data_IF_489496294336
#
_entry.id   IF_489496294336
#
_cell.length_a   1.000
_cell.length_b   1.000
_cell.length_c   1.000
_cell.angle_alpha   90.00
_cell.angle_beta   90.00
_cell.angle_gamma   90.00
#
_symmetry.space_group_name_H-M   'P 1'
#
loop_
_entity.id
_entity.type
_entity.pdbx_description
1 polymer ?
#
# COMPACT_ATOMS: atom_id res chain seq x y z
N UNK A 1 2.63 -9.15 3.70
CA UNK A 1 1.39 -9.85 4.06
C UNK A 1 -0.07 -9.96 3.58
N UNK A 2 0.04 -11.21 2.66
CA UNK A 2 -0.86 -11.63 1.65
C UNK A 2 -1.86 -12.76 2.45
N UNK A 3 -2.99 -12.08 2.16
CA UNK A 3 -4.16 -13.35 2.90
C UNK A 3 -4.75 -14.26 2.04
N UNK A 4 -4.38 -15.19 1.64
CA UNK A 4 -5.15 -16.50 0.79
C UNK A 4 -5.93 -16.92 1.82
N UNK A 5 -7.68 -16.18 0.99
CA UNK A 5 -8.72 -17.24 1.42
C UNK A 5 -9.15 -18.53 0.49
N UNK A 6 -9.48 -19.45 0.86
CA UNK A 6 -10.20 -20.92 0.36
C UNK A 6 -11.27 -20.21 0.75
N UNK A 7 -12.72 -20.14 -0.69
CA UNK A 7 -13.92 -20.18 -0.12
C UNK A 7 -14.20 -21.58 -0.05
N UNK A 8 -15.38 -21.72 1.02
CA UNK A 8 -15.78 -22.87 1.43
C UNK A 8 -16.44 -24.09 0.91
N UNK A 9 -16.25 -25.34 1.33
CA UNK A 9 -17.10 -26.46 0.57
C UNK A 9 -17.09 -26.83 -0.69
N UNK A 10 -17.04 -27.99 -1.09
CA UNK A 10 -16.58 -28.39 -2.58
C UNK A 10 -18.12 -28.24 -3.82
N UNK A 11 -17.45 -28.06 -4.52
CA UNK A 11 -17.93 -28.79 -6.13
C UNK A 11 -17.04 -27.97 -7.22
N UNK A 12 -15.90 -28.54 -7.60
CA UNK A 12 -15.29 -28.05 -8.82
C UNK A 12 -14.26 -27.11 -8.54
N UNK A 13 -13.16 -27.33 -8.26
CA UNK A 13 -11.97 -26.59 -8.22
C UNK A 13 -12.01 -25.18 -9.23
N UNK A 14 -12.67 -23.93 -8.90
CA UNK A 14 -12.28 -22.79 -9.11
C UNK A 14 -11.27 -22.29 -8.92
N UNK A 15 -9.92 -22.63 -9.41
CA UNK A 15 -8.49 -21.78 -9.40
C UNK A 15 -8.51 -20.31 -8.49
N UNK A 16 -8.17 -20.13 -7.28
CA UNK A 16 -7.86 -18.86 -6.78
C UNK A 16 -6.93 -17.90 -7.31
N UNK A 17 -7.41 -16.70 -8.31
CA UNK A 17 -6.96 -16.10 -9.17
C UNK A 17 -6.25 -15.24 -7.95
N UNK A 18 -5.37 -14.53 -7.62
CA UNK A 18 -4.44 -13.14 -7.17
C UNK A 18 -4.46 -12.23 -8.61
N UNK A 19 -4.76 -11.16 -8.23
CA UNK A 19 -4.46 -9.82 -9.26
C UNK A 19 -3.41 -8.78 -8.45
N UNK A 20 -2.71 -8.11 -9.14
CA UNK A 20 -1.91 -6.80 -8.89
C UNK A 20 -1.72 -6.27 -9.98
N UNK A 21 -1.02 -5.06 -9.65
CA UNK A 21 -0.64 -4.15 -10.81
C UNK A 21 0.76 -4.18 -11.41
N UNK A 22 0.78 -3.68 -12.62
CA UNK A 22 2.47 -3.77 -12.88
C UNK A 22 3.24 -2.33 -12.53
N UNK A 23 2.83 -1.74 -11.37
CA UNK A 23 3.54 -1.15 -10.29
C UNK A 23 3.40 -1.31 -8.79
N UNK A 24 3.86 -2.88 -8.47
CA UNK A 24 4.05 -3.32 -6.85
C UNK A 24 5.64 -3.23 -6.83
N UNK A 25 5.50 -3.22 -5.34
CA UNK A 25 6.92 -3.54 -5.03
C UNK A 25 7.32 -4.86 -5.17
N UNK A 26 8.33 -4.77 -5.41
CA UNK A 26 9.15 -5.87 -5.58
C UNK A 26 9.08 -7.42 -4.16
N UNK A 27 9.16 -6.56 -3.34
CA UNK A 27 9.01 -7.50 -1.80
C UNK A 27 7.34 -8.03 -1.97
N UNK A 28 6.64 -7.46 -2.37
CA UNK A 28 5.13 -7.75 -2.95
C UNK A 28 5.17 -8.85 -3.73
N UNK A 29 5.63 -8.19 -4.67
CA UNK A 29 5.60 -9.60 -6.10
C UNK A 29 6.34 -10.88 -5.52
N UNK A 30 7.17 -10.66 -5.24
CA UNK A 30 7.94 -11.77 -4.61
C UNK A 30 7.45 -12.59 -3.34
N UNK A 31 6.71 -11.76 -2.36
CA UNK A 31 5.66 -13.09 -2.08
C UNK A 31 4.43 -13.48 -2.41
N UNK A 32 3.67 -12.44 -3.33
CA UNK A 32 2.94 -13.28 -3.99
C UNK A 32 3.28 -14.18 -5.26
N UNK A 33 4.89 -14.47 -5.91
CA UNK A 33 5.59 -15.71 -6.43
C UNK A 33 5.73 -16.71 -5.52
N UNK A 34 5.90 -16.81 -4.14
CA UNK A 34 5.64 -17.54 -3.33
C UNK A 34 4.51 -18.28 -2.91
N UNK A 35 3.36 -17.34 -3.21
CA UNK A 35 1.93 -17.81 -2.69
C UNK A 35 1.26 -18.75 -3.96
N UNK A 36 2.01 -18.04 -5.04
CA UNK A 36 1.03 -18.77 -6.05
C UNK A 36 2.52 -20.32 -6.26
N UNK A 37 3.35 -20.19 -6.21
CA UNK A 37 4.23 -21.86 -5.84
C UNK A 37 3.19 -23.22 -4.95
N UNK A 38 3.13 -22.29 -3.43
CA UNK A 38 2.55 -23.06 -2.71
C UNK A 38 1.48 -23.36 -2.84
N UNK A 39 0.56 -22.22 -3.12
CA UNK A 39 -0.92 -22.85 -3.27
C UNK A 39 -1.94 -22.98 -4.37
N UNK A 40 -0.84 -22.99 -5.68
CA UNK A 40 -1.89 -23.22 -7.03
C UNK A 40 -2.82 -22.24 -7.17
N UNK A 41 -1.58 -20.89 -7.08
CA UNK A 41 -3.27 -19.63 -7.18
C UNK A 41 -2.71 -19.36 -9.01
N UNK A 42 -3.51 -18.97 -9.54
CA UNK A 42 -3.27 -18.01 -10.33
C UNK A 42 -3.09 -16.84 -10.56
N UNK A 43 -2.04 -16.06 -11.51
CA UNK A 43 -1.89 -14.79 -10.78
C UNK A 43 -1.88 -13.77 -12.32
N UNK A 44 -2.43 -12.97 -12.46
CA UNK A 44 -2.52 -12.04 -13.21
C UNK A 44 -2.25 -10.32 -12.75
N UNK A 45 -1.61 -9.73 -14.04
CA UNK A 45 -1.32 -8.29 -13.51
C UNK A 45 -2.02 -7.12 -14.98
N UNK A 46 -2.62 -6.34 -13.35
CA UNK A 46 -2.88 -4.69 -14.00
C UNK A 46 -2.24 -3.78 -14.60
N UNK A 47 -2.28 -3.66 -15.93
CA UNK A 47 -1.58 -2.56 -16.37
C UNK A 47 -2.10 -0.90 -15.98
N UNK A 48 -1.59 -0.70 -14.82
CA UNK A 48 -1.64 0.53 -14.27
C UNK A 48 -0.77 1.62 -15.22
N UNK A 49 0.02 1.17 -15.02
CA UNK A 49 1.33 2.47 -15.13
C UNK A 49 0.87 2.75 -17.03
N UNK A 50 0.08 2.66 -17.74
CA UNK A 50 -0.20 3.03 -18.80
C UNK A 50 -1.32 4.24 -18.91
N UNK A 51 -1.99 3.97 -17.55
CA UNK A 51 -3.40 4.94 -16.98
C UNK A 51 -2.71 6.31 -16.35
N UNK A 52 -0.70 6.60 -16.50
CA UNK A 52 -0.33 7.50 -15.51
C UNK A 52 -0.74 8.88 -15.88
N UNK A 53 -1.26 9.07 -17.10
CA UNK A 53 -1.18 10.34 -17.91
C UNK A 53 -3.05 10.52 -18.48
N UNK A 54 -3.25 9.21 -18.97
CA UNK A 54 -4.62 9.64 -19.55
C UNK A 54 -5.42 7.99 -19.66
N UNK A 55 -6.40 7.92 -19.31
CA UNK A 55 -7.07 6.66 -19.23
C UNK A 55 -7.87 6.43 -18.04
N UNK A 56 -8.46 5.79 -17.68
CA UNK A 56 -8.83 5.30 -16.27
C UNK A 56 -8.61 4.04 -15.70
N UNK A 57 -7.89 3.96 -14.65
CA UNK A 57 -7.27 3.07 -13.83
C UNK A 57 -7.99 2.16 -13.96
N UNK A 58 -9.37 2.62 -13.63
CA UNK A 58 -10.58 1.87 -13.38
C UNK A 58 -11.82 0.61 -14.36
N UNK A 59 -10.88 1.33 -15.73
CA UNK A 59 -11.87 0.36 -16.64
C UNK A 59 -11.52 -0.58 -16.71
N UNK A 60 -12.67 -1.51 -16.69
CA UNK A 60 -13.07 -2.61 -16.60
C UNK A 60 -12.20 -3.88 -17.45
N UNK A 61 -11.81 -2.66 -18.63
CA UNK A 61 -10.57 -3.79 -19.50
C UNK A 61 -9.22 -3.99 -18.77
N UNK A 62 -9.11 -3.28 -17.71
CA UNK A 62 -7.65 -3.62 -16.53
C UNK A 62 -8.43 -4.02 -15.18
N UNK A 63 -9.44 -3.81 -15.12
CA UNK A 63 -9.77 -4.61 -13.79
C UNK A 63 -10.76 -5.93 -14.39
N UNK A 64 -9.89 -7.14 -13.96
CA UNK A 64 -9.91 -8.80 -14.09
C UNK A 64 -11.45 -9.29 -12.91
N UNK A 65 -12.21 -10.31 -13.77
CA UNK A 65 -12.94 -10.60 -12.45
C UNK A 65 -12.75 -11.14 -10.77
N UNK A 66 -11.02 -11.13 -10.79
CA UNK A 66 -10.70 -11.40 -9.74
C UNK A 66 -9.15 -10.50 -9.19
N UNK A 67 -9.20 -9.46 -8.50
CA UNK A 67 -8.49 -8.82 -8.06
C UNK A 67 -8.26 -7.87 -6.99
N UNK A 68 -6.78 -8.76 -6.09
CA UNK A 68 -6.42 -8.07 -5.06
C UNK A 68 -5.42 -6.77 -6.15
N UNK A 69 -5.63 -5.33 -5.30
CA UNK A 69 -4.75 -4.55 -5.64
C UNK A 69 -4.04 -3.95 -4.79
N UNK A 70 -2.88 -3.87 -4.70
CA UNK A 70 -1.98 -3.20 -3.61
C UNK A 70 -1.31 -1.89 -4.56
N UNK A 71 -0.77 -1.28 -4.21
CA UNK A 71 -0.71 -0.01 -4.53
C UNK A 71 0.59 0.69 -4.45
N UNK A 72 2.02 0.16 -5.11
CA UNK A 72 3.11 0.74 -5.58
C UNK A 72 4.42 0.26 -5.64
N UNK A 73 5.56 0.41 -6.49
CA UNK A 73 6.54 1.22 -6.68
C UNK A 73 7.11 1.00 -8.16
N UNK A 74 7.29 2.34 -8.72
CA UNK A 74 7.91 3.74 -8.50
C UNK A 74 7.61 4.93 -7.88
N UNK A 75 8.18 6.10 -7.55
CA UNK A 75 7.76 6.94 -6.53
C UNK A 75 6.76 7.42 -7.46
N UNK A 76 5.94 7.20 -8.62
CA UNK A 76 5.43 7.92 -9.83
C UNK A 76 4.16 8.19 -9.74
N UNK A 77 3.15 7.90 -8.70
CA UNK A 77 1.56 8.40 -8.90
C UNK A 77 0.70 8.21 -7.82
N UNK A 78 1.37 8.71 -6.81
CA UNK A 78 0.22 9.38 -5.44
C UNK A 78 -0.30 9.99 -6.00
N UNK A 79 -2.10 10.07 -6.10
CA UNK A 79 -2.45 11.42 -6.60
C UNK A 79 -3.42 11.76 -5.73
N UNK A 80 -3.70 13.04 -5.87
CA UNK A 80 -5.25 13.62 -5.70
C UNK A 80 -6.32 13.26 -6.53
N UNK A 81 -6.63 12.13 -6.57
CA UNK A 81 -7.13 11.43 -7.43
C UNK A 81 -6.92 9.68 -7.38
N UNK A 82 -6.01 9.00 -6.13
CA UNK A 82 -5.55 8.08 -5.80
C UNK A 82 -6.75 7.95 -4.97
N UNK A 83 -7.13 8.40 -4.10
CA UNK A 83 -8.29 8.07 -3.21
C UNK A 83 -9.82 8.06 -4.13
N UNK A 84 -9.73 9.05 -5.54
CA UNK A 84 -11.07 8.54 -6.19
C UNK A 84 -11.02 7.28 -7.05
N UNK A 85 -9.65 6.88 -7.35
CA UNK A 85 -9.17 5.83 -8.30
C UNK A 85 -9.28 4.56 -7.60
N UNK A 86 -8.83 4.61 -6.18
CA UNK A 86 -9.08 3.37 -5.01
C UNK A 86 -9.97 2.91 -4.59
N UNK A 87 -11.73 3.89 -4.31
CA UNK A 87 -12.35 3.64 -3.95
C UNK A 87 -13.44 3.38 -5.57
N UNK A 88 -13.08 4.13 -6.43
CA UNK A 88 -13.66 3.08 -7.45
C UNK A 88 -13.11 1.92 -7.66
N UNK A 89 -11.47 1.50 -7.51
CA UNK A 89 -11.37 0.08 -7.80
C UNK A 89 -11.90 -0.79 -6.61
N UNK A 90 -12.17 -0.36 -5.81
CA UNK A 90 -12.89 -0.79 -4.62
C UNK A 90 -14.31 -1.10 -4.62
N UNK A 91 -14.77 -0.26 -5.28
CA UNK A 91 -16.03 -0.36 -5.58
C UNK A 91 -16.39 -1.67 -6.70
N UNK A 92 -15.45 -1.77 -7.99
CA UNK A 92 -15.61 -2.28 -8.84
C UNK A 92 -15.28 -3.72 -8.39
N UNK A 93 -14.47 -3.76 -7.32
CA UNK A 93 -13.61 -5.03 -7.06
C UNK A 93 -15.05 -5.92 -5.86
N UNK A 94 -15.75 -4.73 -5.16
CA UNK A 94 -16.85 -5.31 -4.43
C UNK A 94 -18.20 -5.71 -5.32
N UNK A 95 -18.17 -4.99 -6.70
CA UNK A 95 -19.39 -5.47 -7.06
C UNK A 95 -19.03 -7.15 -7.98
N UNK A 96 -18.40 -7.46 -7.58
CA UNK A 96 -17.61 -8.51 -8.55
C UNK A 96 -17.30 -9.91 -6.81
N UNK A 97 -17.57 -9.26 -5.66
CA UNK A 97 -17.19 -10.45 -4.22
C UNK A 97 -15.69 -10.40 -4.60
N UNK A 98 -14.58 -9.18 -4.88
CA UNK A 98 -13.04 -9.74 -4.39
C UNK A 98 -12.81 -8.86 -3.62
N UNK A 99 -11.89 -8.94 -2.64
CA UNK A 99 -11.77 -8.31 -1.42
C UNK A 99 -10.39 -7.07 -2.02
N UNK A 100 -10.03 -6.27 -1.30
CA UNK A 100 -8.83 -5.67 -1.75
C UNK A 100 -8.01 -5.26 -0.53
N UNK A 101 -6.85 -5.35 -1.03
CA UNK A 101 -5.68 -5.23 -0.20
C UNK A 101 -4.55 -4.12 -0.76
N UNK A 102 -5.16 -3.02 -0.05
CA UNK A 102 -4.07 -1.59 -0.63
C UNK A 102 -2.50 -1.89 -0.12
N UNK A 103 -1.33 -1.30 -0.93
CA UNK A 103 0.37 -0.74 0.03
C UNK A 103 -0.60 0.31 0.24
N UNK A 104 -0.12 1.22 1.33
CA UNK A 104 -0.56 2.56 1.73
C UNK A 104 0.88 2.86 2.12
N UNK A 105 2.06 2.27 1.79
CA UNK A 105 3.70 2.86 2.55
C UNK A 105 3.73 4.14 2.05
N UNK A 106 3.10 4.83 0.72
CA UNK A 106 3.17 5.51 0.41
C UNK A 106 2.12 7.20 1.12
N UNK A 107 0.58 6.60 0.94
CA UNK A 107 -0.42 7.06 0.75
C UNK A 107 -0.48 7.95 2.75
N UNK A 108 -0.23 6.95 3.42
CA UNK A 108 -0.65 7.25 5.02
C UNK A 108 0.39 8.34 5.38
N UNK A 109 0.06 9.09 5.89
CA UNK A 109 0.87 10.47 6.36
C UNK A 109 0.73 11.70 5.24
N UNK A 110 0.22 11.63 3.97
CA UNK A 110 0.21 12.35 3.36
C UNK A 110 -1.81 12.64 2.73
N UNK A 111 -1.88 11.78 2.08
CA UNK A 111 -3.14 11.66 2.12
C UNK A 111 -4.34 11.91 3.44
N UNK A 112 -5.42 12.92 2.76
CA UNK A 112 -6.26 12.71 3.58
C UNK A 112 -6.86 11.36 3.62
N UNK A 113 -6.87 10.24 4.23
CA UNK A 113 -7.50 9.34 4.41
C UNK A 113 -9.35 9.11 5.62
N UNK A 114 -10.13 8.42 5.01
CA UNK A 114 -11.12 7.63 5.84
C UNK A 114 -11.17 6.52 4.85
N UNK A 115 -10.82 5.48 6.04
CA UNK A 115 -10.71 4.55 5.74
C UNK A 115 -12.31 3.51 5.58
N UNK A 116 -13.62 4.36 6.31
CA UNK A 116 -14.24 3.91 6.19
C UNK A 116 -15.45 4.11 5.14
N UNK A 117 -15.16 5.41 4.77
CA UNK A 117 -15.69 5.66 3.42
C UNK A 117 -14.78 4.92 1.91
N UNK A 118 -13.46 4.89 2.26
CA UNK A 118 -12.76 4.02 1.31
C UNK A 118 -12.98 2.65 1.31
N UNK A 119 -13.42 1.96 1.94
CA UNK A 119 -14.14 0.83 2.44
C UNK A 119 -13.17 -0.40 1.63
N UNK A 120 -11.91 -0.04 1.70
CA UNK A 120 -10.85 -1.18 1.70
C UNK A 120 -10.83 -2.43 2.71
N UNK A 121 -11.02 -3.67 2.06
CA UNK A 121 -10.59 -4.81 3.01
C UNK A 121 -9.64 -4.38 4.10
N UNK A 122 -8.58 -3.96 3.05
CA UNK A 122 -7.09 -4.44 4.17
C UNK A 122 -6.06 -2.88 3.40
N UNK A 123 -5.64 -2.42 4.81
CA UNK A 123 -5.01 -1.42 4.12
C UNK A 123 -3.30 -1.28 5.12
N UNK A 124 -2.17 -1.56 4.39
CA UNK A 124 -1.03 -1.75 5.09
C UNK A 124 -0.23 -0.70 4.95
N UNK A 125 0.65 -0.38 5.88
CA UNK A 125 1.28 1.17 5.74
C UNK A 125 2.24 0.84 6.87
N UNK A 126 3.68 1.72 7.04
CA UNK A 126 4.78 1.82 8.11
C UNK A 126 4.85 3.28 8.35
N UNK A 127 5.15 3.23 9.45
CA UNK A 127 5.53 4.52 10.44
C UNK A 127 7.05 5.15 9.83
N UNK A 128 7.70 4.67 9.20
CA UNK A 128 8.90 5.37 9.04
C UNK A 128 9.11 5.98 7.94
N UNK A 129 7.95 6.31 7.24
CA UNK A 129 8.03 7.58 5.81
C UNK A 129 7.18 8.69 6.14
N UNK A 130 6.01 8.97 5.58
CA UNK A 130 5.58 10.37 5.41
C UNK A 130 4.88 10.58 6.79
N UNK A 131 5.20 10.25 8.14
CA UNK A 131 5.12 9.98 9.34
C UNK A 131 6.10 10.13 9.96
N UNK A 132 7.31 10.26 9.66
CA UNK A 132 8.73 10.54 10.27
C UNK A 132 8.91 10.08 11.25
N UNK A 133 8.03 8.46 11.73
CA UNK A 133 8.60 7.83 12.68
C UNK A 133 10.04 6.92 12.58
N UNK A 134 10.62 6.09 13.86
CA UNK A 134 11.59 5.74 13.26
C UNK A 134 11.72 4.46 12.55
N UNK A 135 12.16 3.89 12.23
CA UNK A 135 12.61 2.26 11.57
C UNK A 135 11.75 1.21 12.25
N UNK A 136 11.02 0.37 11.97
CA UNK A 136 10.68 -0.57 12.89
C UNK A 136 9.33 -1.26 13.34
N UNK A 137 8.46 0.29 13.34
CA UNK A 137 7.06 0.24 13.07
C UNK A 137 6.25 0.24 12.35
N UNK A 138 5.10 -0.47 12.07
CA UNK A 138 3.69 0.19 10.83
C UNK A 138 2.44 -1.26 11.35
N UNK A 139 1.65 -0.95 10.69
CA UNK A 139 0.39 -1.44 11.12
C UNK A 139 -0.23 -2.03 9.67
N UNK A 140 -1.05 -3.27 10.10
CA UNK A 140 -2.49 -3.65 9.12
C UNK A 140 -3.60 -2.84 9.76
N UNK A 141 -4.08 -2.60 8.64
CA UNK A 141 -5.92 -1.89 9.24
C UNK A 141 -6.41 -3.26 8.42
N UNK A 142 -8.07 -3.58 8.97
CA UNK A 142 -8.11 -5.10 8.03
C UNK A 142 -9.68 -4.23 8.88
N UNK A 143 -10.56 -4.43 7.63
CA UNK A 143 -12.32 -4.17 8.00
C UNK A 143 -12.62 -5.42 8.93
N UNK A 144 -13.81 -4.84 9.36
CA UNK A 144 -14.21 -5.85 10.53
C UNK A 144 -14.41 -7.14 9.84
N UNK A 145 -15.19 -6.73 8.60
CA UNK A 145 -16.26 -8.38 8.44
C UNK A 145 -15.09 -8.66 7.28
N UNK A 146 -13.84 -8.13 6.64
CA UNK A 146 -12.93 -8.78 6.25
C UNK A 146 -11.95 -9.70 7.28
N UNK A 147 -11.99 -9.29 8.68
CA UNK A 147 -11.09 -10.25 9.86
C UNK A 147 -11.59 -11.57 9.83
N UNK A 148 -13.31 -11.80 9.56
CA UNK A 148 -13.61 -13.07 10.07
C UNK A 148 -13.40 -14.29 9.30
N UNK A 149 -12.72 -13.81 7.93
CA UNK A 149 -12.16 -14.93 6.88
C UNK A 149 -10.34 -15.20 6.89
N UNK A 150 -9.65 -14.44 7.92
CA UNK A 150 -8.65 -14.14 8.00
C UNK A 150 -7.87 -15.33 9.00
N UNK A 151 -7.32 -15.89 8.41
CA UNK A 151 -5.98 -17.02 9.51
C UNK A 151 -4.86 -16.79 9.97
N UNK A 152 -4.56 -16.61 11.44
CA UNK A 152 -3.20 -16.24 11.31
C UNK A 152 -2.10 -17.43 11.12
N UNK A 153 -1.12 -16.72 10.73
CA UNK A 153 -0.33 -17.49 9.80
C UNK A 153 0.90 -17.57 10.85
N UNK A 154 1.78 -16.66 11.07
CA UNK A 154 2.83 -16.04 12.45
C UNK A 154 2.04 -15.97 13.58
N UNK A 155 2.58 -16.73 14.41
CA UNK A 155 1.90 -16.33 15.65
C UNK A 155 3.16 -16.33 16.83
N UNK A 156 3.00 -15.97 17.99
CA UNK A 156 3.30 -16.38 19.05
C UNK A 156 2.86 -15.56 20.62
N UNK A 157 3.10 -15.84 21.64
CA UNK A 157 2.74 -15.74 22.82
C UNK A 157 1.69 -14.39 23.16
N UNK A 158 1.77 -13.08 21.72
CA UNK A 158 0.78 -11.87 21.53
C UNK A 158 -0.53 -12.31 21.04
N UNK A 159 -0.15 -13.56 20.36
CA UNK A 159 -1.45 -13.54 19.30
C UNK A 159 -2.62 -14.54 20.30
N UNK A 160 -2.45 -15.35 21.13
CA UNK A 160 -3.15 -16.06 21.63
C UNK A 160 -3.75 -15.35 22.73
N UNK A 161 -4.89 -16.25 23.57
CA UNK A 161 -5.49 -16.20 24.77
C UNK A 161 -5.15 -17.43 25.13
N UNK A 162 -4.48 -17.36 26.75
CA UNK A 162 -4.65 -18.10 27.48
C UNK A 162 -5.08 -18.70 28.99
N UNK A 163 -5.45 -19.81 28.95
CA UNK A 163 -5.93 -20.28 30.37
C UNK A 163 -5.02 -20.24 31.72
N UNK A 164 -5.67 -20.46 33.09
CA UNK A 164 -4.80 -19.96 33.84
C UNK A 164 -3.33 -21.06 34.15
N UNK A 165 -3.18 -21.86 33.03
CA UNK A 165 -2.36 -23.46 33.71
C UNK A 165 -0.89 -22.39 32.33
N UNK A 166 -1.19 -21.84 31.70
CA UNK A 166 -1.08 -21.55 30.37
C UNK A 166 -0.83 -21.66 28.95
N UNK A 167 -1.51 -22.59 28.99
CA UNK A 167 -2.08 -23.15 27.63
C UNK A 167 -3.14 -22.49 26.71
N UNK A 168 -2.56 -22.14 25.66
CA UNK A 168 -3.09 -21.64 24.41
C UNK A 168 -4.48 -22.42 24.09
N UNK A 169 -5.68 -21.11 24.35
CA UNK A 169 -6.78 -21.58 24.35
C UNK A 169 -7.57 -21.07 22.76
N UNK A 170 -7.23 -20.03 22.68
CA UNK A 170 -7.80 -19.47 21.41
C UNK A 170 -6.67 -18.23 21.00
N UNK A 171 -7.07 -17.89 19.49
CA UNK A 171 -6.44 -16.50 19.03
C UNK A 171 -7.28 -15.30 19.96
N UNK A 172 -6.54 -13.87 20.35
CA UNK A 172 -7.12 -13.08 20.10
C UNK A 172 -8.10 -12.71 19.70
N UNK A 173 -9.26 -12.35 20.01
CA UNK A 173 -10.74 -11.70 19.23
C UNK A 173 -10.46 -10.37 18.33
N UNK A 174 -9.42 -9.50 17.84
CA UNK A 174 -8.81 -8.59 16.99
C UNK A 174 -7.14 -9.01 16.83
N UNK A 175 -7.03 -7.73 15.60
CA UNK A 175 -5.44 -7.64 14.84
C UNK A 175 -4.44 -8.06 16.16
N UNK A 176 -4.27 -8.35 17.60
CA UNK A 176 -4.07 -9.02 18.30
C UNK A 176 -3.22 -10.81 17.95
N UNK A 177 -4.34 -10.74 17.01
CA UNK A 177 -4.26 -12.23 16.49
C UNK A 177 -3.23 -12.59 15.50
N UNK A 178 -2.79 -11.78 14.93
CA UNK A 178 -1.16 -11.33 13.99
C UNK A 178 0.13 -10.46 14.46
N UNK A 179 -0.26 -10.51 15.90
CA UNK A 179 1.06 -9.90 16.98
C UNK A 179 1.89 -10.81 17.14
N UNK A 180 2.79 -11.36 16.87
CA UNK A 180 3.76 -12.67 16.87
C UNK A 180 4.24 -12.33 18.60
N UNK A 181 5.42 -11.68 18.89
CA UNK A 181 5.71 -11.89 20.22
C UNK A 181 6.39 -10.47 21.15
N UNK A 182 7.53 -10.58 21.65
CA UNK A 182 8.11 -9.44 22.24
C UNK A 182 9.20 -8.53 20.48
N UNK A 183 8.69 -7.28 20.54
CA UNK A 183 9.32 -6.25 19.64
C UNK A 183 9.81 -4.95 19.84
N UNK A 184 10.14 -4.19 19.37
CA UNK A 184 10.81 -3.02 19.78
C UNK A 184 9.97 -1.94 20.51
N UNK A 185 9.56 -2.24 21.56
CA UNK A 185 8.19 -1.82 22.13
C UNK A 185 8.91 -0.18 22.36
N UNK A 186 9.59 0.43 22.64
CA UNK A 186 9.92 2.37 22.99
C UNK A 186 9.75 2.62 21.74
N UNK A 187 9.60 2.34 20.37
CA UNK A 187 9.20 2.58 19.09
C UNK A 187 7.73 2.86 18.92
N UNK A 188 6.70 2.00 19.47
CA UNK A 188 5.45 2.01 19.54
C UNK A 188 5.24 3.42 19.88
N UNK A 189 5.37 4.36 21.36
CA UNK A 189 4.89 5.54 21.72
C UNK A 189 5.58 6.93 20.63
N UNK A 190 7.05 6.23 20.23
CA UNK A 190 7.69 7.49 19.41
C UNK A 190 6.81 7.36 18.23
N UNK A 191 6.35 6.60 17.23
CA UNK A 191 5.82 6.11 16.67
C UNK A 191 4.09 7.34 16.81
N UNK A 192 3.90 7.30 18.17
CA UNK A 192 2.58 7.94 18.34
C UNK A 192 2.81 9.53 18.48
N UNK A 193 4.06 9.61 19.09
CA UNK A 193 4.16 11.12 18.99
C UNK A 193 4.96 11.85 17.89
N UNK A 194 5.26 10.49 16.99
CA UNK A 194 5.56 11.66 15.25
C UNK A 194 4.02 11.87 15.03
N UNK A 195 3.05 10.86 15.02
CA UNK A 195 2.02 11.34 14.29
C UNK A 195 1.07 12.61 15.33
N UNK A 196 1.13 12.29 16.94
CA UNK A 196 0.82 13.42 17.04
C UNK A 196 1.31 15.05 16.64
N UNK A 197 2.47 15.04 16.47
CA UNK A 197 2.74 16.62 15.97
C UNK A 197 2.58 16.38 14.53
N UNK A 198 2.42 15.53 13.64
CA UNK A 198 2.17 15.78 12.20
C UNK A 198 0.18 16.54 12.72
N UNK A 199 -0.71 16.06 13.75
CA UNK A 199 -1.99 16.63 13.90
C UNK A 199 -1.87 18.25 13.80
N UNK A 200 -0.67 18.47 14.30
CA UNK A 200 -1.39 20.11 14.63
C UNK A 200 -1.02 20.89 12.86
N UNK A 201 -0.42 20.00 11.92
CA UNK A 201 -0.09 20.53 10.44
C UNK A 201 -1.79 19.86 9.70
N UNK A 202 -2.94 18.79 10.29
CA UNK A 202 -3.59 17.82 9.81
C UNK A 202 -3.80 18.58 8.71
N UNK A 203 -4.86 20.02 8.57
CA UNK A 203 -5.80 20.26 7.62
C UNK A 203 -4.87 21.08 6.41
N UNK A 204 -3.92 21.42 6.71
CA UNK A 204 -3.17 22.15 5.89
C UNK A 204 -1.54 21.37 5.48
N UNK A 205 -1.41 20.23 6.04
CA UNK A 205 -0.52 18.97 5.42
C UNK A 205 -0.20 18.97 4.43
N UNK A 206 -1.86 18.40 3.70
CA UNK A 206 -1.45 17.75 2.37
C UNK A 206 -1.53 18.66 1.20
N UNK A 207 -2.30 19.96 1.26
CA UNK A 207 -1.96 20.99 0.38
C UNK A 207 -1.07 21.47 0.22
N UNK A 208 0.06 21.72 1.74
CA UNK A 208 0.93 22.08 1.73
C UNK A 208 2.29 21.08 0.99
N UNK A 209 1.85 19.77 0.83
CA UNK A 209 2.77 18.94 0.19
C UNK A 209 2.40 19.40 -0.98
N UNK A 210 1.66 18.91 -1.65
CA UNK A 210 0.90 19.75 -3.17
C UNK A 210 1.48 20.58 -3.64
N UNK A 211 1.59 21.74 -2.92
CA UNK A 211 1.83 23.23 -3.39
C UNK A 211 3.52 23.02 -3.26
N UNK A 212 4.25 22.38 -2.66
CA UNK A 212 5.73 21.86 -2.63
C UNK A 212 6.23 20.94 -3.69
N UNK A 213 5.25 20.01 -4.53
CA UNK A 213 5.59 19.06 -5.30
C UNK A 213 5.60 19.93 -6.62
N UNK A 214 4.03 20.53 -6.51
CA UNK A 214 4.15 21.39 -7.98
C UNK A 214 4.76 22.57 -8.46
N UNK A 215 5.59 23.06 -7.30
CA UNK A 215 6.45 24.63 -7.14
C UNK A 215 8.10 23.23 -8.14
N UNK A 216 8.02 22.25 -7.50
CA UNK A 216 9.04 21.24 -7.78
C UNK A 216 9.34 21.25 -9.55
N UNK A 217 7.63 20.20 -9.58
CA UNK A 217 7.71 19.95 -10.95
C UNK A 217 7.49 20.90 -12.07
N UNK A 218 6.75 22.23 -11.71
CA UNK A 218 7.15 23.21 -12.96
C UNK A 218 8.31 23.60 -12.71
N UNK A 219 9.18 23.52 -11.98
CA UNK A 219 10.71 23.81 -11.83
C UNK A 219 11.63 22.89 -12.70
N UNK A 220 11.16 21.78 -12.50
CA UNK A 220 11.72 20.34 -12.79
C UNK A 220 11.83 20.73 -14.90
N UNK A 221 10.05 20.52 -15.08
CA UNK A 221 9.88 20.75 -16.71
C UNK A 221 10.21 22.38 -17.49
N UNK A 222 10.91 22.98 -16.59
CA UNK A 222 11.63 23.86 -17.23
C UNK A 222 12.99 24.10 -17.39
N UNK A 223 13.77 22.57 -17.55
CA UNK A 223 14.92 22.59 -17.81
C UNK A 223 14.74 21.58 -18.93
N UNK A 224 15.65 22.07 -19.83
CA UNK A 224 15.18 21.15 -21.17
C UNK A 224 16.16 20.13 -21.20
N UNK A 225 16.67 19.46 -20.37
CA UNK A 225 17.03 17.93 -20.28
C UNK A 225 16.41 17.39 -18.89
N UNK A 226 15.75 17.63 -18.58
CA UNK A 226 14.22 17.32 -17.86
C UNK A 226 13.40 16.71 -18.62
N UNK A 227 12.87 15.32 -18.40
CA UNK A 227 11.25 14.77 -18.73
C UNK A 227 10.62 14.31 -17.22
N UNK A 228 9.57 15.27 -16.99
CA UNK A 228 9.05 14.64 -15.92
C UNK A 228 7.56 13.76 -16.41
N UNK A 229 7.60 12.39 -15.45
CA UNK A 229 6.66 11.31 -16.38
C UNK A 229 5.18 11.94 -16.34
N UNK A 230 4.68 12.93 -14.81
CA UNK A 230 3.01 13.05 -15.15
C UNK A 230 3.66 14.68 -16.36
N UNK A 231 2.43 14.56 -16.98
CA UNK A 231 1.96 15.64 -17.94
C UNK A 231 1.32 16.54 -17.40
N UNK A 232 0.67 16.61 -16.20
CA UNK A 232 -0.16 17.23 -15.12
C UNK A 232 0.68 17.37 -13.76
N UNK A 233 0.24 18.30 -13.02
CA UNK A 233 0.66 18.74 -11.42
C UNK A 233 0.74 17.42 -11.36
N UNK A 234 1.77 17.04 -10.13
CA UNK A 234 1.51 16.11 -9.28
C UNK A 234 0.41 16.10 -8.03
N UNK A 235 0.55 15.05 -7.66
CA UNK A 235 -1.42 15.29 -6.79
C UNK A 235 -0.99 14.68 -5.56
N UNK A 236 0.64 14.57 -5.27
CA UNK A 236 0.78 13.82 -3.72
C UNK A 236 2.67 14.75 -3.62
N UNK A 237 3.11 14.41 -2.72
CA UNK A 237 4.80 14.59 -2.36
C UNK A 237 5.59 14.66 -3.68
N UNK A 238 5.32 13.07 -4.37
CA UNK A 238 6.45 12.86 -5.47
C UNK A 238 6.40 13.75 -6.78
N UNK A 239 7.40 13.73 -7.38
CA UNK A 239 7.46 14.44 -8.86
C UNK A 239 8.80 13.42 -9.06
N UNK A 240 8.75 12.66 -10.54
CA UNK A 240 9.40 11.81 -10.70
C UNK A 240 9.41 11.68 -12.52
N UNK A 241 10.94 12.17 -12.89
CA UNK A 241 11.36 12.74 -13.95
C UNK A 241 12.75 11.68 -14.02
N UNK A 242 13.00 12.10 -15.66
CA UNK A 242 14.24 11.43 -16.53
C UNK A 242 15.01 12.41 -16.69
N UNK A 243 16.73 12.54 -17.19
CA UNK A 243 17.69 13.45 -17.43
C UNK A 243 17.71 12.61 -18.53
N UNK A 244 18.19 13.73 -19.88
CA UNK A 244 18.63 13.09 -21.18
C UNK A 244 20.55 12.92 -20.73
N UNK A 245 20.26 11.66 -21.41
CA UNK A 245 21.60 10.85 -21.67
C UNK A 245 21.86 10.85 -19.87
N UNK A 246 21.70 10.78 -19.07
CA UNK A 246 21.92 10.81 -17.84
C UNK A 246 21.66 9.23 -17.05
N UNK A 247 22.70 8.46 -16.50
CA UNK A 247 23.15 7.28 -15.71
C UNK A 247 22.17 7.79 -14.65
N UNK A 248 21.05 7.26 -14.65
CA UNK A 248 20.31 8.12 -13.31
C UNK A 248 20.70 7.61 -11.69
N UNK A 249 21.69 6.70 -11.89
CA UNK A 249 22.33 6.28 -10.37
C UNK A 249 23.30 7.26 -10.37
N UNK A 250 24.22 7.48 -11.04
CA UNK A 250 25.55 8.85 -11.11
C UNK A 250 24.92 10.15 -10.81
N UNK A 251 23.55 10.16 -10.97
CA UNK A 251 22.79 11.72 -10.72
C UNK A 251 22.79 11.96 -9.11
N UNK A 252 22.05 10.76 -8.78
CA UNK A 252 21.97 10.30 -7.17
C UNK A 252 23.09 10.61 -6.58
N UNK A 253 24.14 9.85 -7.06
CA UNK A 253 25.62 10.16 -6.37
C UNK A 253 25.93 11.47 -5.95
N UNK A 254 26.36 12.20 -7.26
CA UNK A 254 26.54 13.56 -7.10
C UNK A 254 25.91 14.15 -5.71
N UNK A 255 23.82 14.09 -6.48
CA UNK A 255 23.01 14.79 -5.32
C UNK A 255 23.66 14.26 -3.63
N UNK A 256 24.07 13.18 -3.80
CA UNK A 256 24.14 12.58 -2.30
C UNK A 256 26.00 12.80 -1.91
N UNK A 257 26.84 14.03 -2.68
CA UNK A 257 28.02 14.05 -2.70
C UNK A 257 28.82 13.06 -1.83
N UNK A 258 28.53 11.88 -3.04
CA UNK A 258 29.24 10.65 -2.77
C UNK A 258 30.64 10.46 -4.19
N UNK A 259 30.54 11.69 -4.56
CA UNK A 259 31.57 12.20 -6.03
C UNK A 259 32.92 12.74 -5.75
#
# INVERSE_FOLDING_TARGET
MAAILPCGESIGKQAITFCFTDCEHQGIVAAVQELQRRFDLEVSVCPLLETLNSGDPSDRRTVSPTQYSSLRRKPHSLEHGASFATSRMVEICHARSVQVLVDAAQSVGVLPLNLTELNADFYAFTGHKWWCGAAGVGALYVRPEARETLHPTFIGWRSVITDAKGTPERFQPDGRAFEIATSAIPLYPALREAIAFHQAFAETRYSMICDRSAYLWQRLKALPSVQCLKTSAPASGLVSFQVENGKHHNLVQYFEGMT
#
